data_IF_151748562664
#
_entry.id   IF_151748562664
#
_cell.length_a   1.000
_cell.length_b   1.000
_cell.length_c   1.000
_cell.angle_alpha   90.00
_cell.angle_beta   90.00
_cell.angle_gamma   90.00
#
_symmetry.space_group_name_H-M   'P 1'
#
loop_
_entity.id
_entity.type
_entity.pdbx_description
1 polymer ?
#
# COMPACT_ATOMS: atom_id res chain seq x y z
N UNK A 1 48.75 31.29 39.60
CA UNK A 1 48.90 31.01 40.88
C UNK A 1 47.30 31.10 41.48
N UNK A 2 46.81 30.09 41.94
CA UNK A 2 46.01 30.30 43.04
C UNK A 2 44.39 30.55 42.46
N UNK A 3 43.37 30.10 43.16
CA UNK A 3 42.16 29.71 42.50
C UNK A 3 40.83 29.82 44.20
N UNK A 4 39.84 29.34 44.02
CA UNK A 4 38.94 29.05 44.93
C UNK A 4 38.02 30.70 44.74
N UNK A 5 36.90 30.30 45.32
CA UNK A 5 35.46 29.83 45.68
C UNK A 5 34.47 29.94 45.39
N UNK A 6 33.31 28.53 45.41
CA UNK A 6 31.55 28.53 45.93
C UNK A 6 31.68 29.41 46.62
N UNK A 7 30.26 30.08 46.94
CA UNK A 7 29.19 29.93 48.06
C UNK A 7 28.34 30.01 47.37
N UNK A 8 27.24 29.15 47.58
CA UNK A 8 25.85 29.11 47.77
C UNK A 8 25.69 29.60 49.11
N UNK A 9 24.35 30.56 49.29
CA UNK A 9 23.36 30.21 49.96
C UNK A 9 22.12 30.91 49.86
N UNK A 10 20.86 29.92 50.07
CA UNK A 10 19.86 30.31 50.38
C UNK A 10 18.83 31.66 49.82
N UNK A 11 17.76 31.12 49.38
CA UNK A 11 16.41 31.45 49.46
C UNK A 11 15.73 33.09 50.00
N UNK A 12 15.64 33.71 49.45
CA UNK A 12 14.16 34.25 50.54
C UNK A 12 13.24 34.76 49.32
N UNK A 13 12.21 34.70 49.90
CA UNK A 13 10.64 34.88 49.51
C UNK A 13 10.52 36.52 48.99
N UNK A 14 9.69 36.62 48.09
CA UNK A 14 8.14 37.80 48.23
C UNK A 14 8.08 38.08 46.92
N UNK A 15 6.74 38.22 46.25
CA UNK A 15 6.00 39.38 45.84
C UNK A 15 5.58 39.03 43.93
N UNK A 16 4.70 38.87 43.85
CA UNK A 16 4.04 38.92 42.22
C UNK A 16 3.72 40.15 41.10
N UNK A 17 4.41 39.64 40.18
CA UNK A 17 4.36 40.25 39.27
C UNK A 17 3.28 39.71 37.98
N UNK A 18 2.16 39.71 37.96
CA UNK A 18 1.14 39.69 37.06
C UNK A 18 1.35 40.48 35.63
N UNK A 19 2.62 39.25 34.60
CA UNK A 19 2.43 40.63 33.49
C UNK A 19 1.41 39.72 32.09
N UNK A 20 0.61 40.57 32.17
CA UNK A 20 -0.95 40.19 31.35
C UNK A 20 0.09 40.03 29.76
N UNK A 21 -0.81 38.36 29.63
CA UNK A 21 -0.07 37.92 28.54
C UNK A 21 -1.14 38.93 27.15
N UNK A 22 -0.68 39.45 26.27
CA UNK A 22 -1.26 39.96 24.50
C UNK A 22 -2.04 38.57 24.22
N UNK A 23 -3.49 39.42 24.55
CA UNK A 23 -4.29 38.62 23.51
C UNK A 23 -3.94 38.36 21.59
N UNK A 24 -3.35 37.02 21.24
CA UNK A 24 -3.03 36.67 20.41
C UNK A 24 -4.36 36.55 19.53
N UNK A 25 -4.44 37.45 18.36
CA UNK A 25 -5.55 37.66 17.40
C UNK A 25 -5.59 36.25 16.82
N UNK A 26 -6.56 35.37 16.79
CA UNK A 26 -6.55 34.48 16.19
C UNK A 26 -7.06 34.48 14.82
N UNK A 27 -6.20 34.50 14.21
CA UNK A 27 -6.23 33.85 12.63
C UNK A 27 -6.61 32.53 12.00
N UNK A 28 -7.74 32.65 11.23
CA UNK A 28 -8.94 31.30 11.21
C UNK A 28 -7.99 30.44 10.20
N UNK A 29 -7.83 29.14 10.91
CA UNK A 29 -7.37 28.10 10.47
C UNK A 29 -8.14 27.20 9.99
N UNK A 30 -8.23 27.67 8.51
CA UNK A 30 -9.46 27.17 7.69
C UNK A 30 -8.73 26.01 6.46
N UNK A 31 -7.17 25.93 6.45
CA UNK A 31 -6.96 24.94 5.70
C UNK A 31 -6.41 23.61 6.27
N UNK A 32 -6.58 23.53 7.42
CA UNK A 32 -6.01 22.55 8.21
C UNK A 32 -7.29 21.08 8.72
N UNK A 33 -8.47 22.09 8.90
CA UNK A 33 -9.80 21.38 9.25
C UNK A 33 -10.58 21.26 7.67
N UNK A 34 -10.64 21.62 6.41
CA UNK A 34 -10.76 21.14 5.63
C UNK A 34 -10.06 19.97 4.84
N UNK A 35 -8.72 19.57 5.25
CA UNK A 35 -8.10 18.48 5.00
C UNK A 35 -8.33 17.02 5.60
N UNK A 36 -8.41 17.61 6.97
CA UNK A 36 -8.62 16.53 8.18
C UNK A 36 -9.98 15.94 7.67
N UNK A 37 -10.95 16.88 7.00
CA UNK A 37 -12.60 16.25 6.84
C UNK A 37 -12.25 15.65 5.90
N UNK A 38 -11.45 16.09 5.20
CA UNK A 38 -12.03 15.16 3.21
C UNK A 38 -10.95 13.83 3.96
N UNK A 39 -10.01 14.08 4.59
CA UNK A 39 -9.39 12.60 4.65
C UNK A 39 -10.67 11.44 5.50
N UNK A 40 -11.12 11.82 6.44
CA UNK A 40 -12.27 11.48 7.31
C UNK A 40 -13.63 10.83 5.98
N UNK A 41 -13.93 11.86 5.00
CA UNK A 41 -14.52 11.47 4.23
C UNK A 41 -14.09 10.10 3.10
N UNK A 42 -12.77 10.59 3.01
CA UNK A 42 -11.86 9.15 2.34
C UNK A 42 -12.16 7.79 2.85
N UNK A 43 -12.06 7.90 3.91
CA UNK A 43 -12.03 6.31 4.92
C UNK A 43 -13.26 5.75 5.27
N UNK A 44 -14.55 7.02 5.37
CA UNK A 44 -15.53 6.25 5.55
C UNK A 44 -15.99 5.54 4.35
N UNK A 45 -15.62 6.45 3.20
CA UNK A 45 -15.60 5.90 1.94
C UNK A 45 -15.20 4.46 1.55
N UNK A 46 -14.32 4.03 1.84
CA UNK A 46 -13.41 2.89 2.24
C UNK A 46 -14.15 1.65 2.49
N UNK A 47 -14.34 2.14 3.63
CA UNK A 47 -15.09 1.41 4.71
C UNK A 47 -16.71 1.00 4.02
N UNK A 48 -17.57 1.94 3.71
CA UNK A 48 -18.63 1.55 2.67
C UNK A 48 -18.38 0.54 1.88
N UNK A 49 -17.75 1.09 1.00
CA UNK A 49 -17.17 -0.02 -0.55
C UNK A 49 -16.87 -1.28 0.10
N UNK A 50 -15.66 -1.39 0.87
CA UNK A 50 -15.40 -2.39 1.61
C UNK A 50 -16.77 -3.85 1.83
N UNK A 51 -17.44 -3.08 3.08
CA UNK A 51 -18.47 -3.68 3.52
C UNK A 51 -19.37 -4.24 2.43
N UNK A 52 -19.85 -3.77 1.65
CA UNK A 52 -20.68 -3.83 0.72
C UNK A 52 -19.87 -4.82 -0.51
N UNK A 53 -19.34 -4.16 -0.39
CA UNK A 53 -18.59 -5.77 -1.53
C UNK A 53 -18.67 -7.33 -0.55
N UNK A 54 -18.07 -7.43 0.58
CA UNK A 54 -17.64 -8.13 1.64
C UNK A 54 -19.65 -8.76 2.15
N UNK A 55 -20.08 -8.33 2.21
CA UNK A 55 -21.70 -8.56 2.21
C UNK A 55 -22.33 -8.61 1.12
N UNK A 56 -22.04 -8.69 0.17
CA UNK A 56 -22.72 -9.31 -1.44
C UNK A 56 -22.04 -10.03 -2.13
N UNK A 57 -20.75 -10.47 -2.14
CA UNK A 57 -20.07 -11.27 -1.94
C UNK A 57 -19.28 -12.78 -1.66
N UNK A 58 -18.95 -12.32 -0.22
CA UNK A 58 -18.75 -13.54 0.49
C UNK A 58 -19.76 -14.44 0.84
N UNK A 59 -19.73 -15.67 0.86
CA UNK A 59 -20.14 -16.65 1.67
C UNK A 59 -19.67 -17.83 2.35
N UNK A 60 -20.42 -18.61 2.72
CA UNK A 60 -19.59 -20.01 3.72
C UNK A 60 -19.08 -21.08 2.98
N UNK A 61 -18.12 -21.42 3.39
CA UNK A 61 -16.71 -22.40 2.59
C UNK A 61 -16.33 -21.70 1.71
N UNK A 62 -16.38 -20.78 1.52
CA UNK A 62 -15.38 -20.39 0.39
C UNK A 62 -13.89 -19.99 0.52
N UNK A 63 -12.60 -19.72 -0.49
CA UNK A 63 -12.13 -19.76 -0.54
C UNK A 63 -11.35 -18.13 -0.87
N UNK A 64 -11.07 -17.08 -0.60
CA UNK A 64 -11.13 -16.26 -0.62
C UNK A 64 -9.48 -15.50 -0.56
N UNK A 65 -9.32 -15.00 -1.84
CA UNK A 65 -8.25 -13.71 -2.22
C UNK A 65 -8.22 -12.48 -1.46
N UNK A 66 -7.23 -12.44 -0.79
CA UNK A 66 -7.36 -11.00 0.19
C UNK A 66 -5.90 -10.03 -0.50
N UNK A 67 -6.45 -8.72 -1.38
CA UNK A 67 -6.06 -7.74 -1.55
C UNK A 67 -4.96 -7.10 -0.79
N UNK A 68 -4.42 -5.85 -1.08
CA UNK A 68 -3.48 -5.16 -0.27
C UNK A 68 -3.85 -3.83 -0.44
N UNK A 69 -3.20 -3.26 1.10
CA UNK A 69 -3.47 -1.28 0.66
C UNK A 69 -4.76 -1.48 1.91
N UNK A 70 -4.52 0.04 2.13
CA UNK A 70 -5.54 0.72 3.14
C UNK A 70 -7.09 0.46 2.71
N UNK A 71 -7.71 0.23 1.84
CA UNK A 71 -9.25 -0.15 1.76
C UNK A 71 -9.55 -1.58 1.99
N UNK A 72 -8.36 -2.42 2.13
CA UNK A 72 -8.53 -3.91 1.90
C UNK A 72 -8.95 -3.71 3.69
N UNK A 73 -8.12 -2.53 4.91
CA UNK A 73 -8.37 -3.18 6.12
C UNK A 73 -9.75 -3.06 6.99
N UNK A 74 -10.65 -2.65 6.05
CA UNK A 74 -12.21 -2.65 5.97
C UNK A 74 -12.73 -3.67 5.55
N UNK A 75 -12.14 -4.26 4.39
CA UNK A 75 -13.13 -5.36 3.83
C UNK A 75 -12.17 -6.45 5.09
N UNK A 76 -11.41 -6.73 5.77
CA UNK A 76 -10.65 -8.32 6.26
C UNK A 76 -11.47 -7.79 7.38
N UNK A 77 -11.48 -6.56 8.04
CA UNK A 77 -12.24 -6.26 9.34
C UNK A 77 -13.66 -6.59 9.21
N UNK A 78 -14.21 -6.10 8.13
CA UNK A 78 -15.59 -7.12 8.32
C UNK A 78 -15.93 -8.34 7.70
N UNK A 79 -15.04 -9.17 6.87
CA UNK A 79 -14.97 -10.19 7.37
C UNK A 79 -14.56 -11.12 8.70
N UNK A 80 -14.12 -10.47 9.22
CA UNK A 80 -13.83 -11.19 10.42
C UNK A 80 -14.86 -10.88 11.37
N UNK A 81 -15.63 -9.84 11.27
CA UNK A 81 -16.75 -9.03 11.70
C UNK A 81 -18.17 -10.64 11.36
N UNK A 82 -18.02 -11.17 10.37
CA UNK A 82 -18.95 -12.02 9.57
C UNK A 82 -18.65 -13.32 10.33
N UNK A 83 -17.21 -13.68 10.04
CA UNK A 83 -16.93 -15.12 10.52
C UNK A 83 -17.05 -15.32 11.96
N UNK A 84 -17.12 -14.03 12.67
CA UNK A 84 -17.39 -14.45 14.16
C UNK A 84 -19.01 -14.06 14.73
N UNK A 85 -19.93 -13.53 13.84
CA UNK A 85 -21.34 -13.39 14.13
C UNK A 85 -22.14 -14.63 13.58
N UNK A 86 -21.65 -14.63 12.00
CA UNK A 86 -22.46 -15.75 11.10
C UNK A 86 -22.14 -17.06 11.46
N UNK A 87 -20.42 -17.47 12.04
CA UNK A 87 -19.26 -18.64 12.31
C UNK A 87 -19.27 -19.41 10.70
N UNK A 88 -19.19 -18.67 9.54
CA UNK A 88 -18.29 -18.70 8.64
C UNK A 88 -17.44 -19.28 8.23
N UNK A 89 -17.52 -20.37 7.53
CA UNK A 89 -16.10 -21.03 7.37
C UNK A 89 -14.48 -20.79 5.92
N UNK A 90 -14.62 -19.97 6.54
CA UNK A 90 -13.60 -19.02 5.15
C UNK A 90 -12.44 -19.71 4.91
N UNK A 91 -11.06 -19.46 4.02
CA UNK A 91 -10.12 -19.91 3.99
C UNK A 91 -9.46 -18.77 3.00
N UNK A 92 -8.06 -17.74 3.26
CA UNK A 92 -7.95 -16.68 3.37
C UNK A 92 -6.55 -17.10 2.47
N UNK A 93 -6.28 -16.45 1.25
CA UNK A 93 -4.90 -16.39 0.44
C UNK A 93 -4.45 -14.80 0.43
N UNK A 94 -3.71 -14.46 0.61
CA UNK A 94 -3.27 -13.27 0.58
C UNK A 94 -2.41 -12.79 -0.70
N UNK A 95 -1.93 -11.64 -0.81
CA UNK A 95 -1.67 -11.20 -2.07
C UNK A 95 -0.57 -10.39 -1.88
N UNK A 96 -0.04 -10.28 -0.48
CA UNK A 96 1.41 -9.69 0.11
C UNK A 96 1.10 -9.86 1.82
N UNK A 97 2.33 -9.64 2.09
CA UNK A 97 3.14 -9.58 3.57
C UNK A 97 2.40 -9.10 4.35
N UNK A 98 1.41 -7.99 4.06
CA UNK A 98 0.74 -6.69 4.38
C UNK A 98 -1.05 -7.44 4.87
N UNK A 99 -1.07 -8.28 3.62
CA UNK A 99 -2.56 -8.91 3.65
C UNK A 99 -2.74 -10.24 4.55
N UNK A 100 -1.50 -11.11 4.64
CA UNK A 100 -1.21 -12.39 5.15
C UNK A 100 -0.83 -11.49 6.70
N UNK A 101 -0.34 -10.37 6.84
CA UNK A 101 -0.65 -10.11 8.09
C UNK A 101 -2.05 -9.57 8.86
N UNK A 102 -2.81 -8.88 8.38
CA UNK A 102 -4.16 -8.54 8.42
C UNK A 102 -5.01 -9.47 8.79
N UNK A 103 -5.14 -10.55 7.73
CA UNK A 103 -5.51 -11.78 7.92
C UNK A 103 -5.27 -12.66 9.45
N UNK A 104 -3.85 -12.47 9.65
CA UNK A 104 -3.54 -13.66 11.23
C UNK A 104 -4.16 -12.65 12.36
N UNK A 105 -3.80 -10.92 12.12
CA UNK A 105 -4.06 -10.43 13.17
C UNK A 105 -5.82 -10.12 13.45
N UNK A 106 -6.92 -10.67 11.93
CA UNK A 106 -7.95 -10.86 12.96
C UNK A 106 -8.79 -12.18 13.03
N UNK A 107 -7.54 -13.62 13.06
CA UNK A 107 -7.76 -14.69 13.61
C UNK A 107 -8.44 -15.52 12.47
N UNK A 108 -8.56 -14.59 11.25
CA UNK A 108 -8.57 -15.71 9.99
C UNK A 108 -8.06 -17.03 9.68
N UNK A 109 -8.93 -17.45 8.94
CA UNK A 109 -8.09 -18.82 8.22
C UNK A 109 -7.12 -18.33 7.09
N UNK A 110 -6.04 -18.89 7.22
CA UNK A 110 -4.59 -18.47 6.35
C UNK A 110 -4.17 -19.89 5.36
N UNK A 111 -4.53 -19.43 4.40
CA UNK A 111 -3.46 -20.38 3.59
C UNK A 111 -2.89 -19.98 2.17
N UNK A 112 -2.42 -20.81 1.10
CA UNK A 112 -2.03 -20.27 -0.29
C UNK A 112 -2.45 -21.29 -1.30
N UNK A 113 -1.63 -20.76 -2.40
CA UNK A 113 -2.06 -20.85 -4.00
C UNK A 113 -1.71 -22.49 -4.51
N UNK A 114 -0.77 -23.18 -3.26
CA UNK A 114 -0.62 -24.68 -3.16
C UNK A 114 -1.73 -25.55 -2.74
N UNK A 115 -1.91 -24.45 -1.83
CA UNK A 115 -3.14 -25.79 -1.17
C UNK A 115 -4.41 -25.34 -2.14
N UNK A 116 -4.69 -24.28 -2.21
CA UNK A 116 -5.98 -23.99 -2.81
C UNK A 116 -5.43 -23.12 -4.38
N UNK A 117 -5.21 -23.89 -5.31
CA UNK A 117 -4.95 -23.07 -6.65
C UNK A 117 -6.42 -22.37 -7.07
N UNK A 118 -7.26 -23.04 -6.80
CA UNK A 118 -8.80 -22.15 -7.56
C UNK A 118 -9.72 -21.75 -6.23
N UNK A 119 -9.73 -20.05 -6.69
CA UNK A 119 -10.20 -19.06 -5.11
C UNK A 119 -11.75 -18.44 -5.88
N UNK A 120 -12.83 -18.14 -4.90
CA UNK A 120 -14.02 -19.19 -5.40
C UNK A 120 -14.34 -16.65 -5.53
N UNK A 121 -13.76 -16.35 -4.70
CA UNK A 121 -13.73 -15.05 -4.84
C UNK A 121 -12.08 -13.76 -4.54
N UNK A 122 -11.76 -12.79 -5.06
CA UNK A 122 -11.12 -12.20 -4.53
C UNK A 122 -11.70 -11.13 -4.35
N UNK A 123 -11.17 -10.17 -3.36
CA UNK A 123 -11.36 -8.80 -3.63
C UNK A 123 -10.66 -7.80 -3.06
N UNK A 124 -9.53 -6.67 -3.87
CA UNK A 124 -9.02 -6.03 -3.94
C UNK A 124 -8.59 -4.48 -3.89
N UNK A 125 -7.99 -3.57 -3.32
CA UNK A 125 -8.29 -2.41 -3.81
C UNK A 125 -7.28 -2.17 -5.31
N UNK A 126 -7.79 -0.42 -5.82
CA UNK A 126 -7.66 -0.17 -7.06
C UNK A 126 -6.86 0.94 -6.88
N UNK A 127 -5.63 1.63 -7.69
CA UNK A 127 -5.23 3.06 -7.66
C UNK A 127 -5.78 3.80 -8.83
N UNK A 128 -6.60 3.38 -9.29
CA UNK A 128 -7.43 4.31 -10.46
C UNK A 128 -8.59 3.15 -11.11
N UNK A 129 -9.51 3.22 -11.63
CA UNK A 129 -10.57 2.35 -12.30
C UNK A 129 -11.32 3.28 -13.12
N UNK A 130 -11.19 2.67 -14.75
CA UNK A 130 -11.78 3.19 -15.94
C UNK A 130 -13.23 3.09 -15.87
N UNK A 131 -13.68 3.55 -17.46
CA UNK A 131 -15.26 3.32 -17.38
C UNK A 131 -15.42 1.84 -17.63
N UNK A 132 -14.07 1.28 -18.72
CA UNK A 132 -14.00 0.02 -18.76
C UNK A 132 -13.64 -1.53 -17.99
N UNK A 133 -13.73 -0.80 -16.80
CA UNK A 133 -13.04 -1.40 -15.55
C UNK A 133 -11.34 -2.37 -16.03
N UNK A 134 -11.04 -1.71 -16.58
CA UNK A 134 -9.64 -1.61 -16.78
C UNK A 134 -8.76 -1.10 -15.31
N UNK A 135 -8.06 -1.58 -14.41
CA UNK A 135 -7.74 -1.01 -13.18
C UNK A 135 -5.89 -0.93 -13.40
N UNK A 136 -5.58 0.40 -12.86
CA UNK A 136 -4.15 0.82 -12.30
C UNK A 136 -4.04 -0.14 -11.13
N UNK A 137 -2.97 -0.87 -10.79
CA UNK A 137 -2.57 -1.39 -9.54
C UNK A 137 -1.16 -1.03 -9.26
N UNK A 138 -0.71 -1.77 -8.07
CA UNK A 138 0.67 -1.64 -7.33
C UNK A 138 1.32 -0.13 -6.96
N UNK A 139 0.76 0.63 -7.16
CA UNK A 139 0.59 2.17 -6.36
C UNK A 139 1.18 2.30 -5.25
N UNK A 140 1.38 1.02 -4.44
CA UNK A 140 1.95 0.82 -3.22
C UNK A 140 2.15 2.14 -2.07
N UNK A 141 1.05 2.38 -1.30
CA UNK A 141 1.51 3.75 -0.43
C UNK A 141 2.42 3.22 0.37
N UNK A 142 3.01 4.63 1.62
CA UNK A 142 3.97 3.96 2.50
C UNK A 142 2.96 4.09 3.51
N UNK A 143 2.58 2.91 4.77
CA UNK A 143 1.79 2.67 5.74
C UNK A 143 2.87 3.46 6.61
N UNK A 144 2.50 4.92 6.93
CA UNK A 144 2.52 5.56 8.45
C UNK A 144 1.89 5.21 9.13
N UNK A 145 1.02 4.11 9.75
CA UNK A 145 0.20 3.95 10.88
C UNK A 145 0.50 2.45 11.02
N UNK A 146 1.88 2.21 11.28
CA UNK A 146 2.45 1.01 12.46
C UNK A 146 4.01 1.20 12.82
N UNK A 147 4.02 2.53 13.12
CA UNK A 147 5.31 2.66 13.89
C UNK A 147 4.43 1.71 15.02
N UNK A 148 5.49 0.13 15.11
CA UNK A 148 5.89 -0.69 16.24
C UNK A 148 7.18 0.16 16.52
N UNK A 149 6.66 0.68 18.03
CA UNK A 149 7.82 1.13 18.79
C UNK A 149 8.77 -0.02 19.07
N UNK A 150 9.33 -0.78 18.32
CA UNK A 150 10.58 -1.92 18.21
C UNK A 150 11.48 -0.87 19.13
N UNK A 151 11.48 -0.35 20.34
CA UNK A 151 12.67 -0.38 20.71
C UNK A 151 13.37 -1.24 21.00
N UNK A 152 14.76 -0.95 19.50
CA UNK A 152 15.78 -2.10 20.24
C UNK A 152 16.70 -1.27 20.76
N UNK A 153 16.71 -1.70 22.14
CA UNK A 153 17.92 -1.07 23.17
C UNK A 153 18.97 -1.89 22.63
N UNK A 154 19.71 -1.32 21.38
CA UNK A 154 21.31 -2.27 21.83
C UNK A 154 22.15 -0.78 21.79
N UNK A 155 22.50 -0.95 23.13
CA UNK A 155 23.39 -0.46 24.16
C UNK A 155 25.00 -0.66 23.07
N UNK A 156 25.47 -0.16 22.09
CA UNK A 156 26.59 0.30 21.56
C UNK A 156 27.82 0.56 22.22
N UNK A 157 28.10 -0.66 23.77
CA UNK A 157 29.87 -0.39 23.73
C UNK A 157 30.60 -0.77 23.09
N UNK A 158 31.28 0.09 22.18
CA UNK A 158 32.83 -0.11 21.58
C UNK A 158 34.13 0.00 22.73
N UNK A 159 34.14 -1.50 22.54
CA UNK A 159 35.61 -1.59 23.42
C UNK A 159 36.61 -1.93 22.08
N UNK A 160 37.38 -1.51 22.15
CA UNK A 160 38.62 -1.75 21.19
C UNK A 160 39.59 -2.52 21.45
N UNK A 161 39.55 -3.93 21.12
CA UNK A 161 40.40 -4.78 21.00
C UNK A 161 41.53 -5.49 19.71
N UNK A 162 42.84 -4.78 19.91
CA UNK A 162 43.63 -5.15 19.20
C UNK A 162 44.25 -6.34 19.59
N UNK A 163 43.54 -7.68 19.01
CA UNK A 163 44.91 -8.57 18.43
C UNK A 163 44.24 -9.44 17.35
N UNK A 164 45.65 -10.02 16.72
CA UNK A 164 45.28 -10.24 15.46
C UNK A 164 44.92 -11.52 15.39
N UNK A 165 43.81 -11.96 15.31
CA UNK A 165 42.63 -13.01 14.67
C UNK A 165 41.35 -12.85 14.58
N UNK A 166 41.74 -11.33 13.03
CA UNK A 166 40.54 -11.27 12.31
C UNK A 166 40.65 -12.03 10.77
N UNK A 167 40.37 -13.01 10.75
CA UNK A 167 39.31 -13.55 9.61
C UNK A 167 38.47 -14.36 10.13
N UNK A 168 37.10 -14.16 9.88
CA UNK A 168 35.77 -15.04 9.64
C UNK A 168 34.75 -14.26 10.81
N UNK A 169 34.25 -13.17 11.07
CA UNK A 169 33.51 -12.68 11.23
C UNK A 169 32.91 -12.03 10.47
N UNK A 170 31.55 -13.10 9.34
CA UNK A 170 31.52 -12.92 8.06
C UNK A 170 29.73 -12.06 9.24
N UNK A 171 30.14 -10.95 9.27
CA UNK A 171 28.95 -10.13 9.41
C UNK A 171 27.89 -9.99 8.66
N UNK A 172 26.90 -10.52 9.23
CA UNK A 172 25.39 -10.48 8.68
C UNK A 172 24.71 -9.12 9.33
N UNK A 173 25.03 -8.60 8.33
CA UNK A 173 24.52 -7.03 8.55
C UNK A 173 22.78 -7.77 8.68
N UNK A 174 22.36 -8.14 8.88
CA UNK A 174 20.58 -7.64 9.15
C UNK A 174 20.38 -6.85 8.67
N UNK A 175 20.11 -6.20 7.86
CA UNK A 175 19.65 -5.17 7.21
C UNK A 175 18.27 -5.15 7.63
N UNK A 176 17.54 -4.97 8.59
CA UNK A 176 15.67 -4.85 9.02
C UNK A 176 15.62 -4.37 7.68
N UNK A 177 15.03 -5.12 6.78
CA UNK A 177 14.21 -4.67 5.24
C UNK A 177 12.86 -5.01 6.57
N UNK A 178 12.34 -3.54 6.91
CA UNK A 178 10.83 -3.61 7.15
C UNK A 178 10.44 -3.71 5.97
N UNK A 179 9.59 -4.30 5.82
CA UNK A 179 8.63 -5.28 4.55
C UNK A 179 8.19 -3.58 4.51
N UNK A 180 8.37 -2.58 3.81
CA UNK A 180 7.60 -1.95 3.23
C UNK A 180 7.28 -2.02 1.87
N UNK A 181 5.65 -2.79 1.81
CA UNK A 181 5.28 -3.72 0.94
C UNK A 181 4.98 -2.13 -0.45
N UNK A 182 5.84 -2.08 -0.99
CA UNK A 182 6.08 -0.84 -1.92
C UNK A 182 5.62 -1.99 -3.27
N UNK A 183 4.19 -2.38 -3.81
CA UNK A 183 4.00 -3.14 -5.09
C UNK A 183 4.04 -4.60 -5.07
N UNK A 184 3.21 -4.72 -4.58
CA UNK A 184 2.44 -6.31 -4.79
C UNK A 184 1.50 -6.74 -6.02
N UNK A 185 1.74 -5.83 -7.28
CA UNK A 185 0.71 -6.05 -8.38
C UNK A 185 1.33 -7.71 -9.27
N UNK A 186 2.48 -8.19 -8.75
CA UNK A 186 2.66 -9.62 -9.40
C UNK A 186 1.86 -10.85 -8.42
N UNK A 187 1.70 -10.20 -7.16
CA UNK A 187 1.06 -11.55 -6.59
C UNK A 187 -0.26 -11.17 -6.61
N UNK A 188 -0.84 -9.98 -6.48
CA UNK A 188 -2.20 -9.31 -6.62
C UNK A 188 -2.94 -10.11 -8.03
N UNK A 189 -2.05 -10.00 -9.09
CA UNK A 189 -2.61 -10.55 -10.43
C UNK A 189 -2.64 -11.88 -10.60
N UNK A 190 -1.83 -12.47 -9.87
CA UNK A 190 -2.17 -14.02 -9.41
C UNK A 190 -2.91 -14.28 -8.95
N UNK A 191 -3.08 -14.20 -7.33
CA UNK A 191 -4.25 -14.33 -6.86
C UNK A 191 -5.91 -13.77 -7.63
N UNK A 192 -6.18 -12.72 -8.15
CA UNK A 192 -7.27 -12.39 -9.17
C UNK A 192 -7.59 -13.31 -9.80
N UNK A 193 -6.34 -13.77 -11.04
CA UNK A 193 -6.41 -14.58 -11.97
C UNK A 193 -6.22 -16.20 -11.64
N UNK A 194 -6.49 -16.29 -10.15
CA UNK A 194 -7.16 -17.47 -9.40
C UNK A 194 -8.40 -17.56 -9.09
N UNK A 195 -9.18 -16.65 -9.12
CA UNK A 195 -10.60 -16.33 -8.89
C UNK A 195 -11.57 -16.66 -9.71
N UNK A 196 -12.81 -17.11 -9.50
CA UNK A 196 -13.63 -17.27 -10.06
C UNK A 196 -14.68 -15.58 -10.42
N UNK A 197 -14.52 -14.69 -9.21
CA UNK A 197 -15.09 -13.64 -9.00
C UNK A 197 -14.24 -12.58 -8.34
N UNK A 198 -13.68 -11.15 -9.63
CA UNK A 198 -12.48 -10.61 -8.48
C UNK A 198 -13.41 -9.66 -8.85
N UNK A 199 -13.64 -8.82 -7.75
CA UNK A 199 -14.27 -7.50 -6.65
C UNK A 199 -13.08 -6.49 -6.58
N UNK A 200 -13.41 -5.26 -6.84
CA UNK A 200 -12.78 -4.34 -6.62
C UNK A 200 -13.34 -3.29 -5.50
N UNK A 201 -12.44 -2.40 -4.46
CA UNK A 201 -13.09 -1.80 -4.19
C UNK A 201 -12.51 -0.72 -3.87
N UNK A 202 -13.25 0.86 -3.80
CA UNK A 202 -12.25 2.00 -4.05
C UNK A 202 -13.47 2.78 -3.37
N UNK A 203 -12.62 4.17 -3.28
CA UNK A 203 -12.99 5.17 -2.74
C UNK A 203 -13.86 5.97 -3.92
N UNK A 204 -14.83 7.27 -4.46
CA UNK A 204 -14.76 8.15 -5.22
C UNK A 204 -13.26 8.38 -5.75
N UNK A 205 -12.49 8.86 -5.37
CA UNK A 205 -11.17 9.41 -6.16
C UNK A 205 -10.54 8.76 -6.80
N UNK A 206 -11.47 7.28 -7.06
CA UNK A 206 -10.50 6.21 -8.06
C UNK A 206 -11.41 5.80 -9.11
N UNK A 207 -12.44 6.45 -8.95
CA UNK A 207 -13.48 6.46 -10.38
C UNK A 207 -13.08 7.42 -11.22
N UNK A 208 -12.66 6.94 -12.39
CA UNK A 208 -12.11 7.42 -13.60
C UNK A 208 -13.13 7.50 -14.77
N UNK A 209 -13.08 8.46 -15.86
CA UNK A 209 -13.22 8.21 -17.40
C UNK A 209 -12.48 7.60 -18.12
N UNK A 210 -11.51 7.63 -17.28
CA UNK A 210 -10.49 7.16 -18.61
C UNK A 210 -9.14 7.09 -17.89
N UNK A 211 -8.36 5.91 -17.75
CA UNK A 211 -6.95 5.81 -16.82
C UNK A 211 -6.10 6.97 -17.08
N UNK A 212 -5.36 7.56 -15.60
CA UNK A 212 -4.43 8.41 -16.43
C UNK A 212 -5.21 9.96 -15.67
N UNK A 213 -6.37 9.78 -15.39
CA UNK A 213 -6.73 11.23 -14.85
C UNK A 213 -6.99 11.84 -13.79
N UNK A 214 -6.60 10.64 -12.42
CA UNK A 214 -6.95 10.71 -11.05
C UNK A 214 -5.43 10.01 -10.61
N UNK A 215 -5.26 8.92 -11.27
CA UNK A 215 -3.61 8.70 -11.11
C UNK A 215 -2.42 9.28 -12.08
N UNK A 216 -1.62 10.08 -11.49
CA UNK A 216 -0.33 10.58 -12.36
C UNK A 216 0.72 9.64 -11.81
N UNK A 217 0.80 9.11 -11.08
CA UNK A 217 2.58 8.46 -10.56
C UNK A 217 3.12 7.77 -11.87
N UNK A 218 1.79 6.91 -12.50
CA UNK A 218 2.12 6.09 -13.69
C UNK A 218 2.07 4.71 -13.54
N UNK A 219 1.64 3.76 -14.40
CA UNK A 219 1.94 2.30 -14.52
C UNK A 219 3.00 1.65 -14.24
N UNK A 220 3.02 1.02 -12.83
CA UNK A 220 3.91 0.37 -12.15
C UNK A 220 3.91 -0.76 -13.11
N UNK A 221 5.19 -0.91 -13.17
CA UNK A 221 5.65 -2.62 -14.29
C UNK A 221 6.83 -2.60 -13.45
N UNK A 222 6.56 -4.12 -12.69
CA UNK A 222 7.48 -4.96 -12.65
C UNK A 222 8.72 -5.59 -13.38
N UNK A 223 9.53 -5.27 -12.80
CA UNK A 223 11.11 -5.68 -14.00
C UNK A 223 11.98 -6.63 -13.15
N UNK A 224 13.10 -7.51 -13.16
CA UNK A 224 13.91 -8.08 -13.12
C UNK A 224 15.05 -6.76 -13.17
N UNK A 225 15.63 -6.84 -11.67
CA UNK A 225 16.99 -5.42 -11.45
C UNK A 225 17.33 -5.79 -12.41
N UNK A 226 18.65 -6.43 -13.50
CA UNK A 226 19.37 -6.16 -14.45
C UNK A 226 18.59 -5.48 -15.69
N UNK A 227 17.19 -5.67 -15.86
CA UNK A 227 16.22 -5.38 -17.20
C UNK A 227 15.86 -3.80 -17.00
N UNK A 228 15.73 -3.18 -15.77
CA UNK A 228 15.42 -1.84 -15.47
C UNK A 228 15.55 -0.61 -16.48
N UNK A 229 17.13 -0.60 -17.32
CA UNK A 229 17.32 0.43 -17.94
C UNK A 229 16.68 -0.28 -19.34
N UNK A 230 17.19 -1.10 -19.90
CA UNK A 230 16.60 -1.31 -21.31
C UNK A 230 14.91 -1.32 -21.45
N UNK A 231 14.24 -2.37 -20.15
CA UNK A 231 12.64 -2.12 -20.23
C UNK A 231 12.25 -0.90 -20.31
N UNK A 232 13.14 -0.08 -19.62
CA UNK A 232 12.51 1.38 -19.60
C UNK A 232 12.33 2.38 -20.71
N UNK A 233 13.94 2.04 -21.54
CA UNK A 233 13.64 2.78 -22.55
C UNK A 233 13.10 2.15 -23.85
N UNK A 234 12.89 0.87 -23.81
CA UNK A 234 12.00 -0.09 -24.57
C UNK A 234 10.23 0.55 -24.45
N UNK A 235 9.83 0.43 -23.28
CA UNK A 235 8.57 1.25 -23.03
C UNK A 235 8.65 2.78 -23.61
N UNK A 236 9.56 3.31 -23.26
CA UNK A 236 9.42 4.73 -24.00
C UNK A 236 9.34 5.02 -25.62
N UNK A 237 10.45 3.89 -26.08
CA UNK A 237 10.53 4.11 -28.10
C UNK A 237 9.30 3.56 -27.95
N UNK A 238 7.76 2.17 -27.49
CA UNK A 238 6.85 2.05 -28.84
C UNK A 238 6.39 2.72 -27.78
N UNK A 239 5.82 3.49 -26.75
CA UNK A 239 4.64 4.15 -26.04
C UNK A 239 4.63 5.31 -25.80
N UNK A 240 5.71 6.03 -25.79
CA UNK A 240 5.92 6.98 -25.46
C UNK A 240 5.90 7.41 -24.41
N UNK A 241 5.99 8.73 -23.39
CA UNK A 241 6.15 8.98 -21.86
C UNK A 241 7.60 8.72 -21.47
N UNK A 242 7.85 8.52 -20.07
CA UNK A 242 8.78 8.19 -19.20
C UNK A 242 8.42 7.12 -18.17
N UNK A 243 9.13 5.47 -18.38
CA UNK A 243 9.22 4.81 -17.35
C UNK A 243 10.29 4.88 -16.68
N UNK A 244 9.88 5.77 -14.77
CA UNK A 244 10.83 5.98 -13.93
C UNK A 244 11.44 5.21 -12.77
N UNK A 245 12.68 4.62 -12.09
CA UNK A 245 12.45 3.60 -11.58
C UNK A 245 12.51 4.00 -9.98
N UNK A 246 11.29 3.55 -9.48
CA UNK A 246 10.61 3.56 -7.80
C UNK A 246 11.87 3.42 -6.75
N UNK A 247 11.91 4.90 -6.09
CA UNK A 247 12.99 4.95 -5.55
C UNK A 247 12.22 4.84 -3.83
N UNK A 248 13.14 3.66 -3.12
CA UNK A 248 11.93 3.54 -1.33
C UNK A 248 12.60 4.99 -0.96
N UNK A 249 11.60 5.42 0.08
CA UNK A 249 11.35 6.44 1.05
C UNK A 249 12.41 6.23 2.69
N UNK A 250 11.85 5.05 2.95
CA UNK A 250 12.31 4.32 4.37
C UNK A 250 13.66 3.88 3.96
N UNK A 251 13.80 3.66 2.66
CA UNK A 251 15.76 3.81 2.80
C UNK A 251 16.28 4.22 1.93
N UNK A 252 17.98 3.72 1.29
CA UNK A 252 18.34 3.95 0.25
C UNK A 252 18.13 3.12 -1.00
N UNK A 253 18.66 3.53 -2.01
CA UNK A 253 18.09 2.73 -3.65
C UNK A 253 16.36 2.79 -3.56
N UNK A 254 16.35 1.65 -5.02
CA UNK A 254 14.81 1.80 -5.45
C UNK A 254 14.31 -0.05 -4.75
N UNK A 255 12.83 0.67 -4.51
CA UNK A 255 11.79 -0.06 -4.14
C UNK A 255 12.28 -1.99 -4.46
N UNK A 256 12.12 -2.50 -3.83
CA UNK A 256 12.62 -4.14 -3.67
C UNK A 256 11.14 -4.70 -3.88
N UNK A 257 10.67 -5.54 -4.63
CA UNK A 257 9.02 -5.92 -4.40
C UNK A 257 9.45 -7.37 -3.34
N UNK A 258 8.30 -7.74 -3.25
CA UNK A 258 8.21 -9.11 -2.56
C UNK A 258 8.77 -10.19 -3.28
N UNK A 259 9.02 -10.34 -4.50
CA UNK A 259 9.68 -11.10 -5.15
C UNK A 259 11.52 -10.77 -5.73
N UNK A 260 11.33 -9.98 -4.84
CA UNK A 260 12.87 -9.27 -4.73
C UNK A 260 12.71 -8.92 -6.49
N UNK A 261 12.48 -7.89 -7.11
CA UNK A 261 12.00 -7.82 -8.16
C UNK A 261 12.01 -5.65 -8.45
N UNK A 262 12.50 -4.99 -8.89
CA UNK A 262 12.60 -3.34 -9.07
C UNK A 262 10.90 -3.08 -9.85
N UNK A 263 10.35 -1.99 -9.40
CA UNK A 263 9.53 -1.21 -10.20
C UNK A 263 9.91 -0.05 -11.11
N UNK A 264 9.33 -0.05 -12.29
CA UNK A 264 9.18 1.28 -12.81
C UNK A 264 7.81 2.21 -12.74
N UNK A 265 7.36 3.00 -13.29
CA UNK A 265 6.37 3.64 -12.88
C UNK A 265 6.28 4.59 -14.16
N UNK A 266 5.43 3.98 -15.05
CA UNK A 266 5.42 4.29 -16.86
C UNK A 266 4.46 5.81 -16.79
N UNK A 267 4.91 6.55 -16.62
CA UNK A 267 4.18 7.86 -17.15
C UNK A 267 3.72 8.21 -18.67
N UNK A 268 2.75 7.62 -19.06
CA UNK A 268 1.90 7.61 -20.41
C UNK A 268 1.19 8.97 -20.04
N UNK A 269 1.54 9.46 -21.61
CA UNK A 269 0.76 10.93 -22.36
C UNK A 269 -0.69 10.69 -22.30
N UNK A 270 -0.93 9.80 -23.51
CA UNK A 270 -2.42 9.43 -24.47
C UNK A 270 -2.86 8.25 -24.16
N UNK A 271 -4.57 8.57 -24.18
CA UNK A 271 -5.39 7.20 -24.04
C UNK A 271 -4.52 6.20 -25.12
N UNK A 272 -4.59 4.90 -24.26
CA UNK A 272 -4.32 3.69 -25.52
C UNK A 272 -5.23 2.48 -25.35
N UNK A 273 -5.12 1.65 -26.26
CA UNK A 273 -5.18 0.53 -26.44
C UNK A 273 -4.50 -0.25 -24.91
N UNK A 274 -5.62 -0.61 -23.88
CA UNK A 274 -5.01 -1.06 -22.63
C UNK A 274 -4.80 -2.55 -22.78
N UNK A 275 -5.65 -3.39 -23.42
CA UNK A 275 -5.37 -4.67 -23.59
C UNK A 275 -4.15 -4.80 -24.61
N UNK A 276 -4.01 -4.29 -25.90
CA UNK A 276 -2.47 -4.52 -26.80
C UNK A 276 -1.47 -3.76 -25.95
N UNK A 277 -1.49 -2.65 -25.11
CA UNK A 277 -0.24 -2.36 -24.33
C UNK A 277 -0.04 -3.14 -23.34
N UNK A 278 -0.67 -3.79 -22.14
CA UNK A 278 -0.51 -4.82 -21.55
C UNK A 278 -0.36 -5.77 -21.70
N UNK A 279 -0.69 -6.20 -22.98
CA UNK A 279 0.43 -7.92 -23.62
C UNK A 279 1.54 -7.19 -24.46
N UNK A 280 1.62 -6.08 -24.78
CA UNK A 280 3.35 -5.76 -25.79
C UNK A 280 4.09 -5.86 -24.38
N UNK A 281 3.68 -4.72 -23.36
CA UNK A 281 4.92 -4.56 -22.56
C UNK A 281 5.09 -5.63 -21.59
N UNK A 282 4.20 -6.71 -21.05
CA UNK A 282 4.37 -8.10 -20.82
C UNK A 282 5.53 -8.83 -21.21
N UNK A 283 5.25 -9.01 -22.72
CA UNK A 283 6.19 -9.06 -23.71
C UNK A 283 7.60 -8.76 -23.76
N UNK A 284 7.77 -7.93 -23.23
CA UNK A 284 9.28 -7.07 -22.96
C UNK A 284 10.17 -8.18 -22.54
N UNK A 285 11.69 -8.27 -22.56
CA UNK A 285 12.29 -9.45 -21.65
C UNK A 285 12.77 -8.33 -21.02
N UNK A 286 12.54 -8.99 -20.01
CA UNK A 286 12.80 -8.76 -18.15
C UNK A 286 11.82 -8.08 -17.51
N UNK A 287 10.39 -8.28 -18.34
CA UNK A 287 9.33 -7.61 -17.43
C UNK A 287 8.41 -8.77 -16.81
N UNK A 288 8.31 -8.61 -15.54
CA UNK A 288 7.69 -9.88 -14.63
C UNK A 288 6.19 -9.38 -14.97
N UNK A 289 5.79 -8.50 -14.65
CA UNK A 289 4.19 -7.96 -14.68
C UNK A 289 3.71 -6.53 -14.52
N UNK A 290 2.71 -6.24 -15.02
CA UNK A 290 2.17 -4.71 -15.45
C UNK A 290 1.28 -4.44 -14.03
N UNK A 291 1.23 -2.90 -13.51
CA UNK A 291 -0.13 -2.70 -12.79
C UNK A 291 -1.68 -2.64 -13.62
N UNK A 292 -1.53 -2.91 -14.96
CA UNK A 292 -3.26 -2.84 -15.53
C UNK A 292 -3.75 -4.62 -15.62
N UNK A 293 -4.75 -3.85 -14.94
CA UNK A 293 -5.72 -5.46 -14.89
C UNK A 293 -6.61 -5.03 -15.94
N UNK A 294 -6.67 -5.98 -17.19
CA UNK A 294 -7.77 -5.44 -18.52
C UNK A 294 -8.42 -6.52 -18.41
N UNK A 295 -9.91 -6.62 -18.49
CA UNK A 295 -10.63 -7.16 -18.19
C UNK A 295 -10.67 -8.38 -17.36
N UNK A 296 -10.24 -8.39 -16.09
CA UNK A 296 -10.18 -9.19 -14.82
C UNK A 296 -11.23 -8.99 -13.96
N UNK A 297 -11.46 -7.82 -13.86
CA UNK A 297 -12.55 -6.91 -12.74
C UNK A 297 -14.07 -7.44 -13.14
N UNK A 298 -14.86 -8.16 -12.53
CA UNK A 298 -16.13 -8.21 -12.54
C UNK A 298 -17.04 -7.35 -11.95
N UNK A 299 -16.87 -6.49 -10.65
CA UNK A 299 -17.33 -5.54 -10.43
C UNK A 299 -16.49 -4.78 -9.30
N UNK A 300 -17.04 -3.38 -9.52
CA UNK A 300 -15.98 -2.63 -8.80
C UNK A 300 -16.93 -1.58 -7.43
N UNK A 301 -16.77 -1.85 -6.30
CA UNK A 301 -17.58 -0.85 -5.10
C UNK A 301 -17.02 0.65 -5.26
N UNK A 302 -17.51 1.27 -5.30
CA UNK A 302 -17.06 2.87 -5.17
C UNK A 302 -17.71 3.01 -3.97
N UNK A 303 -17.17 3.70 -2.98
CA UNK A 303 -17.60 4.56 -1.75
C UNK A 303 -17.75 6.00 -2.19
N UNK A 304 -18.85 6.35 -2.10
CA UNK A 304 -19.00 7.69 -2.51
C UNK A 304 -18.88 9.02 -1.54
N UNK A 305 -18.94 10.28 -1.44
CA UNK A 305 -18.27 11.62 -0.46
C UNK A 305 -19.63 11.34 0.18
N UNK A 306 -20.75 11.18 -0.29
CA UNK A 306 -22.16 11.50 -0.05
C UNK A 306 -22.93 9.93 0.89
N UNK A 307 -22.31 9.31 0.96
CA UNK A 307 -21.95 7.85 1.88
C UNK A 307 -22.90 6.99 1.51
N UNK A 308 -23.09 7.01 0.10
CA UNK A 308 -23.31 6.11 -1.61
C UNK A 308 -22.67 5.01 -1.35
N UNK A 309 -22.79 3.85 -2.00
CA UNK A 309 -22.06 3.44 -2.24
C UNK A 309 -22.60 2.53 -4.08
N UNK A 310 -22.09 3.19 -5.38
CA UNK A 310 -22.28 3.05 -6.33
C UNK A 310 -21.20 2.14 -6.62
N UNK A 311 -21.92 1.11 -7.61
CA UNK A 311 -21.48 0.01 -8.05
C UNK A 311 -21.33 0.26 -9.67
N UNK A 312 -20.07 -0.84 -10.36
CA UNK A 312 -19.84 -0.77 -11.50
C UNK A 312 -19.80 -2.05 -12.36
N UNK A 313 -20.31 -2.24 -13.07
CA UNK A 313 -20.47 -3.60 -13.91
C UNK A 313 -19.75 -3.33 -15.10
N UNK A 314 -18.83 -4.66 -15.66
CA UNK A 314 -18.65 -4.57 -17.16
C UNK A 314 -19.48 -4.37 -18.12
N UNK A 315 -19.12 -3.19 -19.00
CA UNK A 315 -20.23 -2.87 -20.35
C UNK A 315 -20.53 -4.24 -21.01
N UNK A 316 -21.49 -3.98 -21.09
CA UNK A 316 -22.45 -5.36 -21.88
C UNK A 316 -22.65 -5.19 -23.16
N UNK A 317 -21.45 -6.00 -23.52
CA UNK A 317 -21.30 -6.26 -24.62
C UNK A 317 -22.46 -6.64 -25.94
#
# INVERSE_FOLDING_TARGET
MTPRKWVEFAATSSRSLLLSLPEKHVRSSSSSSRRYHGTLMAEEAKKLAAYAAVDNHIQNNQVVGVGSGSTIVYAVDRLAERVRQEKLNIVCVPTSFQARQLILQHGLTLSDLDRHPELDVAIDGADEVDAALTLIKGGGYDWKIFSIQVFFSVSLHFHLCETPRCHQAQRHIHFLFLPQNRGCLTQEKIVAGCAKHFIVIADYRKDSKALGQQWKKGVPVEVIPMAYVPVSRAIARRFGGEAVLRMAVSKAGPVVTDNSNFILDWKFEHAQNWKEVNTAIKMIPGVVETGLFVGMAERVYFGMEDGRVKTRDPPIN
#
